data_IF_774750955361
#
_entry.id   IF_774750955361
#
_cell.length_a   1.000
_cell.length_b   1.000
_cell.length_c   1.000
_cell.angle_alpha   90.00
_cell.angle_beta   90.00
_cell.angle_gamma   90.00
#
_symmetry.space_group_name_H-M   'P 1'
#
loop_
_entity.id
_entity.type
_entity.pdbx_description
1 polymer ?
#
# COMPACT_ATOMS: atom_id res chain seq x y z
N UNK A 1 28.00 -70.44 11.43
CA UNK A 1 29.45 -69.63 10.72
C UNK A 1 29.81 -68.48 12.07
N UNK A 2 31.01 -68.76 12.45
CA UNK A 2 32.44 -68.53 12.72
C UNK A 2 32.28 -67.03 13.53
N UNK A 3 32.33 -66.17 14.32
CA UNK A 3 33.00 -65.78 14.90
C UNK A 3 33.94 -64.44 14.74
N UNK A 4 34.47 -63.15 15.18
CA UNK A 4 34.95 -62.74 16.34
C UNK A 4 35.00 -61.19 16.11
N UNK A 5 34.59 -60.66 17.05
CA UNK A 5 35.39 -59.50 18.20
C UNK A 5 36.35 -58.48 17.75
N UNK A 6 36.37 -57.14 18.17
CA UNK A 6 36.61 -56.56 18.84
C UNK A 6 38.15 -55.84 18.69
N UNK A 7 38.05 -54.28 18.49
CA UNK A 7 39.02 -53.61 19.22
C UNK A 7 40.42 -52.96 18.58
N UNK A 8 40.63 -51.61 18.52
CA UNK A 8 41.99 -50.77 19.36
C UNK A 8 42.16 -50.14 18.17
N UNK A 9 42.37 -48.96 18.64
CA UNK A 9 43.46 -48.05 18.79
C UNK A 9 44.64 -47.98 18.47
N UNK A 10 45.87 -47.71 17.36
CA UNK A 10 46.22 -46.00 17.51
C UNK A 10 46.88 -45.93 16.48
N UNK A 11 48.06 -44.83 16.24
CA UNK A 11 48.96 -43.99 15.88
C UNK A 11 49.85 -44.34 14.61
N UNK A 12 49.92 -43.82 13.87
CA UNK A 12 51.41 -43.42 13.56
C UNK A 12 51.34 -42.19 13.01
N UNK A 13 52.30 -40.97 12.79
CA UNK A 13 52.68 -39.79 12.14
C UNK A 13 54.31 -39.49 11.86
N UNK A 14 54.87 -39.22 11.35
CA UNK A 14 54.63 -38.41 9.78
C UNK A 14 55.59 -38.68 8.79
N UNK A 15 55.60 -37.80 7.42
CA UNK A 15 57.00 -36.75 7.37
C UNK A 15 56.48 -35.66 7.22
N UNK A 16 57.93 -34.72 6.96
CA UNK A 16 57.43 -33.12 7.17
C UNK A 16 57.94 -32.40 6.06
N UNK A 17 57.12 -31.25 5.98
CA UNK A 17 58.03 -30.11 4.99
C UNK A 17 58.58 -29.77 3.73
N UNK A 18 58.90 -29.07 2.62
CA UNK A 18 58.97 -27.31 3.13
C UNK A 18 57.61 -26.21 3.48
N UNK A 19 57.85 -25.26 3.85
CA UNK A 19 57.25 -24.01 3.65
C UNK A 19 57.70 -23.51 2.65
N UNK A 20 56.82 -22.53 1.81
CA UNK A 20 58.02 -21.60 0.91
C UNK A 20 57.35 -19.99 1.86
N UNK A 21 58.10 -19.28 2.21
CA UNK A 21 58.16 -18.03 2.97
C UNK A 21 58.11 -17.42 1.63
N UNK A 22 57.81 -16.56 1.12
CA UNK A 22 57.80 -15.50 0.34
C UNK A 22 56.84 -14.12 0.45
N UNK A 23 57.23 -13.44 1.24
CA UNK A 23 56.91 -12.24 1.89
C UNK A 23 56.87 -11.33 0.31
N UNK A 24 55.48 -10.44 0.31
CA UNK A 24 55.78 -9.67 -1.03
C UNK A 24 54.36 -8.83 -1.86
N UNK A 25 54.05 -7.62 -0.68
CA UNK A 25 53.48 -6.48 -1.28
C UNK A 25 51.93 -6.37 -0.87
N UNK A 26 51.10 -5.94 -0.56
CA UNK A 26 49.47 -5.41 -0.51
C UNK A 26 49.54 -5.37 -1.74
N UNK A 27 48.41 -6.22 -1.99
CA UNK A 27 47.40 -6.04 -3.85
C UNK A 27 46.54 -4.80 -3.00
N UNK A 28 46.20 -3.84 -3.12
CA UNK A 28 45.46 -2.85 -3.35
C UNK A 28 44.30 -3.12 -4.54
N UNK A 29 43.37 -3.73 -3.79
CA UNK A 29 41.97 -3.85 -4.61
C UNK A 29 41.32 -2.85 -5.02
N UNK A 30 42.09 -2.10 -6.29
CA UNK A 30 41.76 -0.93 -6.82
C UNK A 30 40.19 -1.56 -7.91
N UNK A 31 39.12 -2.11 -7.21
CA UNK A 31 38.16 -2.09 -7.89
C UNK A 31 37.11 -1.03 -7.92
N UNK A 32 36.77 -0.55 -9.35
CA UNK A 32 36.03 0.28 -10.02
C UNK A 32 34.85 0.78 -9.32
N UNK A 33 35.38 1.98 -8.60
CA UNK A 33 34.26 2.62 -7.24
C UNK A 33 33.51 3.07 -8.69
N UNK A 34 32.01 2.44 -8.18
CA UNK A 34 31.14 2.94 -8.84
C UNK A 34 30.56 3.75 -7.97
N UNK A 35 30.71 5.51 -8.94
CA UNK A 35 30.37 6.49 -8.38
C UNK A 35 28.89 6.72 -9.17
N UNK A 36 28.28 5.94 -8.34
CA UNK A 36 26.58 6.64 -8.34
C UNK A 36 26.84 8.15 -7.94
N UNK A 37 26.94 8.93 -8.62
CA UNK A 37 26.17 10.30 -8.72
C UNK A 37 24.84 9.89 -8.38
N UNK A 38 24.67 10.31 -6.90
CA UNK A 38 23.48 10.47 -6.51
C UNK A 38 22.84 11.61 -7.15
N UNK A 39 22.73 12.23 -8.72
CA UNK A 39 21.88 13.33 -9.03
C UNK A 39 20.72 13.81 -8.03
N UNK A 40 21.23 14.53 -7.05
CA UNK A 40 20.02 14.90 -6.51
C UNK A 40 18.89 15.47 -7.64
N UNK A 41 18.14 14.54 -7.27
CA UNK A 41 16.50 14.78 -8.30
C UNK A 41 16.40 16.16 -7.42
N UNK A 42 16.50 17.21 -8.22
CA UNK A 42 15.69 18.56 -8.21
C UNK A 42 14.54 18.03 -7.74
N UNK A 43 14.04 19.08 -6.44
CA UNK A 43 13.18 19.26 -5.65
C UNK A 43 12.01 19.70 -6.39
N UNK A 44 11.05 18.52 -6.60
CA UNK A 44 9.51 18.74 -7.26
C UNK A 44 8.87 19.91 -7.07
N UNK A 45 9.04 20.74 -7.95
CA UNK A 45 8.38 22.00 -8.27
C UNK A 45 7.02 21.90 -7.73
N UNK A 46 6.48 23.04 -7.50
CA UNK A 46 4.81 22.97 -6.86
C UNK A 46 3.67 22.67 -8.40
N UNK A 47 4.46 23.01 -9.04
CA UNK A 47 3.68 22.84 -10.53
C UNK A 47 3.83 21.34 -10.98
N UNK A 48 5.21 20.21 -10.65
CA UNK A 48 5.39 18.89 -10.68
C UNK A 48 4.36 18.51 -9.96
N UNK A 49 4.25 19.00 -8.71
CA UNK A 49 2.99 17.72 -7.45
C UNK A 49 1.56 18.16 -8.01
N UNK A 50 1.49 19.22 -8.30
CA UNK A 50 0.08 19.34 -9.09
C UNK A 50 -0.57 18.58 -10.34
N UNK A 51 0.55 18.34 -11.18
CA UNK A 51 0.15 18.20 -12.26
C UNK A 51 0.59 16.44 -11.39
N UNK A 52 1.30 16.14 -11.00
CA UNK A 52 1.29 14.66 -10.60
C UNK A 52 0.08 14.48 -9.59
N UNK A 53 -0.62 14.97 -8.96
CA UNK A 53 -1.72 14.75 -8.44
C UNK A 53 -2.76 14.78 -9.24
N UNK A 54 -3.13 16.09 -10.23
CA UNK A 54 -3.96 15.73 -11.06
C UNK A 54 -3.92 14.18 -12.30
N UNK A 55 -2.94 13.93 -12.43
CA UNK A 55 -2.57 12.64 -13.22
C UNK A 55 -3.45 11.43 -12.34
N UNK A 56 -2.83 11.33 -11.14
CA UNK A 56 -3.47 10.54 -9.85
C UNK A 56 -5.03 10.50 -9.47
N UNK A 57 -5.59 11.68 -9.54
CA UNK A 57 -6.81 12.35 -9.65
C UNK A 57 -7.73 11.43 -11.14
N UNK A 58 -7.22 11.91 -12.04
CA UNK A 58 -8.01 11.34 -13.35
C UNK A 58 -7.60 10.17 -13.15
N UNK A 59 -6.29 9.03 -13.12
CA UNK A 59 -6.85 7.78 -12.79
C UNK A 59 -7.44 7.19 -11.95
N UNK A 60 -7.95 7.75 -11.10
CA UNK A 60 -8.29 7.46 -9.77
C UNK A 60 -9.87 7.63 -10.57
N UNK A 61 -10.54 8.55 -11.04
CA UNK A 61 -11.69 8.70 -12.09
C UNK A 61 -12.03 7.73 -12.73
N UNK A 62 -10.94 7.34 -13.33
CA UNK A 62 -11.19 6.38 -14.82
C UNK A 62 -11.58 5.14 -14.14
N UNK A 63 -10.72 5.02 -12.54
CA UNK A 63 -10.74 3.24 -12.09
C UNK A 63 -12.65 3.44 -11.53
N UNK A 64 -12.87 4.15 -11.01
CA UNK A 64 -14.03 4.38 -10.02
C UNK A 64 -15.52 4.77 -10.86
N UNK A 65 -14.88 4.90 -12.48
CA UNK A 65 -15.80 4.96 -13.56
C UNK A 65 -16.14 3.47 -13.59
N UNK A 66 -15.26 2.28 -13.43
CA UNK A 66 -15.80 0.68 -13.41
C UNK A 66 -15.92 -0.09 -12.76
N UNK A 67 -16.55 1.03 -11.62
CA UNK A 67 -17.05 -0.07 -10.50
C UNK A 67 -18.47 -0.48 -10.86
N UNK A 68 -18.60 -1.78 -10.06
CA UNK A 68 -19.90 -2.75 -10.41
C UNK A 68 -21.28 -2.04 -9.61
N UNK A 69 -22.20 -2.26 -10.02
CA UNK A 69 -23.56 -1.99 -9.60
C UNK A 69 -23.46 -1.74 -7.72
N UNK A 70 -24.11 -0.49 -7.37
CA UNK A 70 -24.61 -0.68 -5.96
C UNK A 70 -22.92 -0.50 -5.15
N UNK A 71 -21.80 -0.16 -5.76
CA UNK A 71 -20.91 0.40 -4.96
C UNK A 71 -21.11 2.19 -5.21
N UNK A 72 -20.59 2.62 -4.21
CA UNK A 72 -20.74 4.05 -4.26
C UNK A 72 -19.59 4.31 -3.77
N UNK A 73 -18.88 5.90 -4.40
CA UNK A 73 -17.27 6.01 -4.28
C UNK A 73 -17.50 7.69 -3.67
N UNK A 74 -17.35 7.83 -2.34
CA UNK A 74 -16.45 9.02 -1.87
C UNK A 74 -15.19 9.68 -1.44
N UNK A 75 -15.19 11.03 -1.93
CA UNK A 75 -13.93 11.70 -2.29
C UNK A 75 -13.95 12.37 -0.46
N UNK A 76 -12.94 11.86 -0.03
CA UNK A 76 -12.51 12.34 1.92
C UNK A 76 -12.21 13.68 1.92
N UNK A 77 -12.29 15.29 2.57
CA UNK A 77 -12.40 16.36 2.71
C UNK A 77 -10.52 15.97 3.54
N UNK A 78 -10.06 15.34 4.36
CA UNK A 78 -9.40 15.45 5.27
C UNK A 78 -7.98 14.61 5.45
N UNK A 79 -8.34 13.48 4.50
CA UNK A 79 -7.45 12.48 4.80
C UNK A 79 -6.35 12.59 2.64
N UNK A 80 -5.99 14.10 2.32
CA UNK A 80 -4.99 13.79 1.80
C UNK A 80 -3.94 13.58 2.48
N UNK A 81 -3.11 12.55 1.72
CA UNK A 81 -2.02 12.02 2.08
C UNK A 81 -0.93 12.54 1.17
N UNK A 82 0.44 13.41 1.47
CA UNK A 82 1.24 14.57 0.87
C UNK A 82 2.28 13.09 0.05
N UNK A 83 1.46 12.61 -1.43
CA UNK A 83 2.35 12.10 -2.06
C UNK A 83 1.62 11.53 -3.30
N UNK A 84 1.90 10.48 -4.16
CA UNK A 84 1.08 10.18 -5.46
C UNK A 84 0.35 9.34 -5.20
N UNK A 85 -0.16 8.57 -4.25
CA UNK A 85 -1.39 8.23 -3.52
C UNK A 85 -2.79 8.67 -3.36
N UNK A 86 -3.95 8.31 -3.91
CA UNK A 86 -5.05 9.35 -3.37
C UNK A 86 -5.76 8.06 -2.80
N UNK A 87 -6.55 8.49 -1.52
CA UNK A 87 -7.82 7.50 -1.22
C UNK A 87 -9.17 8.30 -1.29
N UNK A 88 -9.74 6.82 -1.66
CA UNK A 88 -11.09 7.20 -2.09
C UNK A 88 -12.10 5.78 -0.54
N UNK A 89 -13.30 6.65 0.06
CA UNK A 89 -14.52 5.51 0.66
C UNK A 89 -15.16 4.79 -0.60
N UNK A 90 -14.78 3.99 -0.06
CA UNK A 90 -16.04 2.75 -1.33
C UNK A 90 -16.96 2.14 0.15
N UNK A 91 -18.59 2.68 -0.57
CA UNK A 91 -19.72 1.56 0.13
C UNK A 91 -20.11 1.07 -0.77
N UNK A 92 -20.02 -0.40 -0.12
CA UNK A 92 -21.47 -0.94 -1.30
C UNK A 92 -21.81 -2.46 -0.53
N UNK A 93 -22.35 -3.48 -1.16
CA UNK A 93 -22.61 -4.85 -0.73
C UNK A 93 -21.51 -5.70 0.51
N UNK A 94 -20.42 -5.86 -0.16
CA UNK A 94 -19.02 -5.83 0.78
C UNK A 94 -19.02 -5.36 1.74
N UNK A 95 -19.52 -4.02 2.20
CA UNK A 95 -19.18 -3.14 3.16
C UNK A 95 -18.42 -2.29 2.77
N UNK A 96 -17.55 -1.57 3.94
CA UNK A 96 -17.15 0.01 3.28
C UNK A 96 -15.74 -0.72 3.26
N UNK A 97 -14.96 -0.19 2.26
CA UNK A 97 -13.49 -0.03 1.66
C UNK A 97 -12.54 1.68 1.86
N UNK A 98 -11.64 1.43 2.35
CA UNK A 98 -10.67 2.36 2.13
C UNK A 98 -9.60 2.18 1.61
N UNK A 99 -9.67 2.79 0.22
CA UNK A 99 -9.30 2.59 -0.90
C UNK A 99 -8.19 3.43 -1.13
N UNK A 100 -7.11 3.10 -0.99
CA UNK A 100 -5.66 3.37 -1.38
C UNK A 100 -5.23 3.12 -2.63
N UNK A 101 -5.36 5.00 -3.84
CA UNK A 101 -5.01 4.00 -5.05
C UNK A 101 -3.18 4.90 -5.45
N UNK A 102 -2.07 4.14 -5.78
CA UNK A 102 -0.92 4.69 -6.14
C UNK A 102 -0.40 4.21 -7.28
N UNK A 103 -0.35 5.29 -7.93
CA UNK A 103 0.67 5.42 -9.31
C UNK A 103 1.50 5.20 -9.48
N UNK A 104 2.00 4.00 -10.12
CA UNK A 104 3.07 2.93 -10.41
C UNK A 104 3.68 3.93 -12.34
N UNK A 105 2.99 4.71 -12.81
CA UNK A 105 3.15 5.09 -14.65
C UNK A 105 4.82 3.55 -15.09
N UNK A 106 3.55 2.70 -15.39
CA UNK A 106 4.02 1.85 -15.46
C UNK A 106 5.42 0.89 -15.33
N UNK A 107 5.89 1.63 -13.86
CA UNK A 107 6.57 0.70 -13.19
C UNK A 107 6.42 -0.59 -13.17
N UNK A 108 7.37 -1.28 -12.51
CA UNK A 108 7.31 -3.09 -11.95
C UNK A 108 6.66 -2.70 -10.56
N UNK A 109 5.76 -3.61 -9.83
CA UNK A 109 5.36 -3.69 -8.55
C UNK A 109 6.09 -4.66 -7.94
N UNK A 110 6.54 -4.85 -6.77
CA UNK A 110 6.41 -6.29 -5.90
C UNK A 110 5.63 -6.12 -5.03
N UNK A 111 5.13 -7.14 -4.49
CA UNK A 111 4.44 -7.57 -3.23
C UNK A 111 4.73 -8.77 -2.93
N UNK A 112 5.41 -8.45 -1.64
CA UNK A 112 6.17 -9.76 -0.54
C UNK A 112 5.48 -9.31 0.75
N UNK A 113 4.55 -10.33 1.48
CA UNK A 113 4.28 -10.55 2.49
C UNK A 113 3.74 -9.40 3.57
N UNK A 114 4.72 -8.35 3.79
CA UNK A 114 3.64 -6.64 4.11
C UNK A 114 4.08 -5.60 3.47
N UNK A 115 4.97 -5.93 2.54
CA UNK A 115 5.82 -4.75 1.50
C UNK A 115 5.21 -4.39 -0.01
N UNK A 116 5.19 -3.56 -0.34
CA UNK A 116 4.76 -3.26 -1.35
C UNK A 116 6.02 -2.39 -2.19
N UNK A 117 6.94 -3.07 -3.01
CA UNK A 117 7.88 -2.03 -3.55
C UNK A 117 7.37 -1.68 -4.92
N UNK A 118 7.74 -0.57 -5.26
CA UNK A 118 7.43 -0.04 -6.66
C UNK A 118 8.88 0.54 -7.25
N UNK A 119 9.21 0.39 -8.05
CA UNK A 119 10.82 0.67 -8.93
C UNK A 119 11.45 0.59 -7.37
N UNK A 120 11.58 -0.68 -7.45
CA UNK A 120 12.69 -0.85 -6.10
C UNK A 120 12.55 -0.36 -4.92
N UNK A 121 11.58 0.87 -4.66
CA UNK A 121 11.48 1.63 -3.39
C UNK A 121 10.67 1.11 -2.87
N UNK A 122 10.29 1.07 -1.20
CA UNK A 122 9.71 0.49 -0.34
C UNK A 122 8.13 1.38 -0.28
N UNK A 123 7.11 1.11 -0.69
CA UNK A 123 5.90 2.06 -0.62
C UNK A 123 5.34 2.02 1.35
N UNK A 124 5.08 3.54 1.56
CA UNK A 124 4.64 3.45 3.19
C UNK A 124 3.09 2.75 2.70
N UNK A 125 2.64 2.91 1.66
CA UNK A 125 0.93 3.34 1.32
C UNK A 125 0.22 2.12 2.15
N UNK A 126 0.81 0.65 2.45
CA UNK A 126 -0.18 -0.01 3.21
C UNK A 126 -0.05 0.17 4.48
N UNK A 127 0.41 0.80 5.29
CA UNK A 127 1.09 1.00 6.63
C UNK A 127 -0.55 2.37 7.00
N UNK A 128 0.06 3.38 5.59
CA UNK A 128 -1.38 4.31 5.57
C UNK A 128 -2.48 3.79 5.14
N UNK A 129 -2.60 2.97 4.36
CA UNK A 129 -3.85 2.43 4.09
C UNK A 129 -4.25 1.58 5.63
N UNK A 130 -3.74 0.96 6.06
CA UNK A 130 -4.26 0.65 7.52
C UNK A 130 -5.08 1.85 8.59
N UNK A 131 -3.63 2.66 8.71
CA UNK A 131 -3.69 3.21 9.81
C UNK A 131 -5.24 4.56 9.26
N UNK A 132 -5.58 4.63 8.24
CA UNK A 132 -6.71 5.55 7.64
C UNK A 132 -7.83 4.26 7.97
N UNK A 133 -7.89 3.34 7.46
CA UNK A 133 -9.11 2.39 7.99
C UNK A 133 -9.41 2.37 9.22
N UNK A 134 -8.70 2.46 9.92
CA UNK A 134 -8.96 2.02 11.34
C UNK A 134 -9.18 3.44 11.78
N UNK A 135 -8.62 4.84 11.46
CA UNK A 135 -8.89 6.09 11.71
C UNK A 135 -10.64 6.24 11.12
N UNK A 136 -11.14 5.82 9.67
CA UNK A 136 -12.16 6.04 9.87
C UNK A 136 -13.17 5.15 10.49
N UNK A 137 -12.92 4.15 10.73
CA UNK A 137 -13.70 2.80 11.86
C UNK A 137 -14.06 3.73 12.84
N UNK A 138 -13.39 4.05 13.45
CA UNK A 138 -13.33 5.27 14.66
C UNK A 138 -14.42 6.11 14.73
N UNK A 139 -14.27 7.02 13.31
CA UNK A 139 -15.29 8.32 13.46
C UNK A 139 -16.84 7.79 12.89
N UNK A 140 -16.38 7.19 12.13
CA UNK A 140 -18.12 6.65 11.40
C UNK A 140 -18.78 6.03 12.76
N UNK A 141 -17.80 4.71 13.66
CA UNK A 141 -18.44 4.54 14.62
C UNK A 141 -19.60 5.36 15.42
N UNK A 142 -18.74 6.86 15.79
CA UNK A 142 -19.04 7.42 17.04
C UNK A 142 -20.34 8.12 16.15
N UNK A 143 -20.57 8.00 14.78
CA UNK A 143 -22.35 8.51 14.38
C UNK A 143 -23.18 7.45 13.97
N UNK A 144 -22.63 6.26 13.82
CA UNK A 144 -23.24 5.23 12.98
C UNK A 144 -22.54 3.90 13.58
N UNK A 145 -23.12 2.87 14.09
CA UNK A 145 -23.07 1.34 14.91
C UNK A 145 -22.59 0.57 13.76
N UNK A 146 -21.43 0.70 12.94
CA UNK A 146 -20.74 -0.07 12.03
C UNK A 146 -20.83 -2.07 12.68
N UNK A 147 -21.49 -2.88 11.80
CA UNK A 147 -21.07 -3.71 12.17
C UNK A 147 -19.85 -4.54 11.74
N UNK A 148 -19.45 -4.00 10.62
CA UNK A 148 -18.02 -4.26 9.75
C UNK A 148 -17.20 -3.28 9.98
N UNK A 149 -16.14 -3.02 10.47
CA UNK A 149 -15.06 -1.90 10.96
C UNK A 149 -14.50 -1.68 9.03
N UNK A 150 -14.11 -0.35 8.55
CA UNK A 150 -13.71 -0.45 7.69
C UNK A 150 -12.78 -0.96 6.75
N UNK A 151 -12.70 -1.40 5.76
CA UNK A 151 -11.21 -2.59 5.34
C UNK A 151 -10.34 -1.77 4.44
N UNK A 152 -9.46 -1.77 4.81
CA UNK A 152 -8.22 -1.21 3.65
C UNK A 152 -7.95 -1.79 2.55
N UNK A 153 -7.73 -1.09 1.38
CA UNK A 153 -7.43 -1.56 0.04
C UNK A 153 -6.51 -1.11 -0.39
N UNK A 154 -5.18 -1.60 -1.01
CA UNK A 154 -4.33 -0.85 -2.13
C UNK A 154 -4.56 -1.79 -3.53
N UNK A 155 -4.60 0.23 -4.15
CA UNK A 155 -4.39 -0.42 -6.18
C UNK A 155 -3.81 0.25 -6.52
N UNK A 156 -3.12 -0.33 -7.40
CA UNK A 156 -1.67 -0.14 -8.23
C UNK A 156 -2.54 0.40 -9.38
N UNK A 157 -2.18 1.42 -9.92
CA UNK A 157 -2.51 2.44 -10.57
C UNK A 157 -1.79 2.19 -11.84
N UNK A 158 -1.78 1.98 -13.56
CA UNK A 158 -1.04 1.30 -14.31
C UNK A 158 0.39 0.82 -14.27
N UNK A 159 0.50 -0.31 -13.03
CA UNK A 159 1.60 -1.11 -12.93
C UNK A 159 1.98 -1.95 -14.66
N UNK A 160 2.87 -1.81 -15.36
CA UNK A 160 3.20 -2.79 -16.07
C UNK A 160 2.83 -4.22 -15.64
N UNK A 161 4.21 -4.97 -14.55
CA UNK A 161 3.97 -5.68 -13.85
C UNK A 161 3.40 -6.27 -12.55
N UNK A 162 3.04 -6.99 -11.70
CA UNK A 162 2.58 -7.31 -10.83
C UNK A 162 2.92 -8.56 -10.07
N UNK A 163 4.17 -8.54 -9.20
CA UNK A 163 4.43 -9.77 -8.58
C UNK A 163 4.31 -10.30 -7.24
N UNK A 164 3.63 -11.25 -7.28
CA UNK A 164 3.23 -11.28 -5.68
C UNK A 164 3.66 -12.63 -5.20
N UNK A 165 5.05 -12.38 -4.26
CA UNK A 165 5.88 -13.05 -4.07
C UNK A 165 5.50 -13.72 -2.33
N UNK A 166 5.74 -14.37 -1.74
CA UNK A 166 5.36 -15.23 -0.80
C UNK A 166 4.12 -15.43 0.20
N UNK A 167 2.87 -16.13 -1.11
CA UNK A 167 1.96 -16.83 -0.90
C UNK A 167 1.81 -17.69 -0.04
N UNK A 168 2.61 -18.20 0.67
CA UNK A 168 2.45 -19.46 1.57
C UNK A 168 2.32 -18.42 2.67
N UNK A 169 0.81 -19.06 3.35
CA UNK A 169 0.58 -19.24 5.05
C UNK A 169 -0.04 -17.29 5.30
N UNK A 170 0.41 -16.36 4.98
CA UNK A 170 -0.25 -15.27 5.85
C UNK A 170 0.05 -14.13 4.92
N UNK A 171 -1.48 -14.09 4.09
CA UNK A 171 -2.31 -13.00 3.42
C UNK A 171 -1.67 -11.28 4.22
N UNK A 172 -1.31 -10.40 3.58
CA UNK A 172 -1.28 -9.43 3.84
C UNK A 172 -2.25 -8.56 4.32
N UNK A 173 -2.38 -8.04 5.82
CA UNK A 173 -4.10 -7.30 6.06
C UNK A 173 -4.44 -6.86 5.19
N UNK A 174 -3.60 -5.86 4.24
CA UNK A 174 -4.37 -4.80 3.39
C UNK A 174 -4.54 -5.61 1.65
N UNK A 175 -5.03 -6.36 1.12
CA UNK A 175 -5.33 -6.31 -0.21
C UNK A 175 -4.81 -5.37 -1.59
N UNK A 176 -3.69 -6.08 -1.95
CA UNK A 176 -3.03 -5.63 -3.30
C UNK A 176 -3.69 -5.83 -4.11
N UNK A 177 -4.41 -4.88 -5.20
CA UNK A 177 -5.12 -5.18 -6.35
C UNK A 177 -4.45 -4.76 -7.63
N UNK A 178 -4.17 -4.96 -8.69
CA UNK A 178 -4.47 -4.16 -10.30
C UNK A 178 -5.53 -3.38 -10.03
N UNK A 179 -5.14 -2.29 -11.19
CA UNK A 179 -6.83 -1.85 -11.52
C UNK A 179 -7.80 -2.47 -11.99
N UNK A 180 -7.27 -3.50 -13.23
CA UNK A 180 -8.38 -4.43 -14.01
C UNK A 180 -8.97 -4.99 -13.08
N UNK A 181 -8.08 -5.65 -11.79
CA UNK A 181 -8.76 -6.80 -11.20
C UNK A 181 -10.48 -6.18 -9.92
N UNK A 182 -10.10 -4.71 -9.75
CA UNK A 182 -10.72 -4.13 -8.51
C UNK A 182 -12.22 -4.52 -8.84
N UNK A 183 -13.04 -4.33 -9.76
CA UNK A 183 -14.53 -4.49 -10.09
C UNK A 183 -14.69 -6.26 -9.59
N UNK A 184 -14.30 -7.13 -10.02
CA UNK A 184 -14.17 -8.45 -10.19
C UNK A 184 -13.96 -8.95 -8.69
N UNK A 185 -12.85 -8.12 -8.07
CA UNK A 185 -12.68 -8.11 -6.60
C UNK A 185 -14.04 -7.75 -5.80
N UNK A 186 -14.54 -6.76 -5.92
CA UNK A 186 -15.56 -6.12 -5.45
C UNK A 186 -16.62 -6.91 -5.74
N UNK A 187 -17.15 -7.32 -6.59
CA UNK A 187 -18.08 -8.37 -7.29
C UNK A 187 -18.32 -9.19 -6.51
N UNK A 188 -17.16 -10.30 -6.32
CA UNK A 188 -16.81 -11.40 -5.28
C UNK A 188 -17.45 -11.22 -3.98
N UNK A 189 -16.88 -10.20 -3.38
CA UNK A 189 -17.17 -9.79 -2.00
C UNK A 189 -18.67 -10.24 -1.86
N UNK A 190 -19.05 -11.28 -0.27
CA UNK A 190 -19.71 -11.83 -0.24
C UNK A 190 -21.19 -10.64 0.59
N UNK A 191 -22.13 -10.38 0.45
CA UNK A 191 -23.04 -9.07 0.66
C UNK A 191 -23.30 -9.53 2.28
N UNK A 192 -22.65 -8.26 3.25
CA UNK A 192 -22.81 -7.71 4.25
C UNK A 192 -23.86 -6.68 4.76
N UNK A 193 -23.89 -5.60 3.44
CA UNK A 193 -24.75 -4.57 3.77
C UNK A 193 -26.03 -4.55 3.44
N UNK A 194 -26.99 -4.51 4.08
CA UNK A 194 -28.52 -4.05 2.80
C UNK A 194 -28.62 -2.73 2.45
N UNK A 195 -29.58 -2.84 1.48
CA UNK A 195 -29.70 -1.51 0.70
C UNK A 195 -29.60 -0.48 1.51
N UNK A 196 -30.66 -0.67 2.85
CA UNK A 196 -30.89 0.50 3.35
C UNK A 196 -30.08 0.92 3.88
N UNK A 197 -28.80 -0.17 4.94
CA UNK A 197 -27.43 0.33 5.61
C UNK A 197 -26.72 0.70 4.95
N UNK A 198 -26.76 0.42 3.67
CA UNK A 198 -25.54 1.73 2.48
C UNK A 198 -26.41 3.06 2.35
N UNK A 199 -27.26 3.04 2.28
CA UNK A 199 -28.02 4.52 2.04
C UNK A 199 -28.08 5.36 3.20
N UNK A 200 -28.22 4.82 4.35
CA UNK A 200 -27.69 5.14 5.71
C UNK A 200 -25.96 5.70 6.19
N UNK A 201 -25.27 5.07 5.36
CA UNK A 201 -23.95 4.71 5.72
C UNK A 201 -23.46 5.65 4.66
N UNK A 202 -23.97 6.35 3.54
CA UNK A 202 -23.90 6.71 2.36
C UNK A 202 -24.02 8.58 3.15
N UNK A 203 -25.49 8.35 4.05
CA UNK A 203 -26.21 9.51 4.35
C UNK A 203 -24.98 10.08 5.74
N UNK A 204 -24.33 9.25 6.29
CA UNK A 204 -23.18 9.86 7.15
C UNK A 204 -21.72 10.25 6.92
N UNK A 205 -21.49 9.45 5.46
CA UNK A 205 -20.41 9.84 4.48
C UNK A 205 -20.38 11.35 4.40
N UNK A 206 -21.65 11.40 3.64
CA UNK A 206 -22.09 12.76 3.03
C UNK A 206 -22.17 13.73 4.12
N UNK A 207 -22.45 13.43 5.17
CA UNK A 207 -22.67 14.80 5.97
C UNK A 207 -20.89 15.22 6.85
N UNK A 208 -20.92 16.71 6.00
CA UNK A 208 -19.56 17.86 6.41
C UNK A 208 -19.20 17.08 7.98
N UNK A 209 -20.42 17.42 8.73
CA UNK A 209 -20.14 17.09 10.18
C UNK A 209 -19.48 15.67 10.62
N UNK A 210 -19.56 15.03 9.78
CA UNK A 210 -18.69 13.70 10.35
C UNK A 210 -17.43 13.73 10.32
N UNK A 211 -17.22 14.53 9.05
CA UNK A 211 -15.46 15.11 9.41
C UNK A 211 -15.20 16.08 9.95
N UNK A 212 -16.02 16.30 11.24
CA UNK A 212 -15.69 17.92 11.76
C UNK A 212 -15.88 18.99 11.32
N UNK A 213 -16.24 19.03 9.78
CA UNK A 213 -16.29 20.45 9.30
C UNK A 213 -17.58 21.03 9.37
N UNK A 214 -17.35 22.05 9.86
CA UNK A 214 -18.72 23.07 10.50
C UNK A 214 -19.14 23.78 8.79
N UNK A 215 -20.56 23.75 8.77
CA UNK A 215 -20.26 24.49 7.46
C UNK A 215 -20.64 25.60 8.12
N UNK A 216 -19.90 26.31 7.24
CA UNK A 216 -19.86 28.08 7.18
C UNK A 216 -21.06 28.66 7.04
N UNK A 217 -21.64 29.16 8.08
CA UNK A 217 -23.28 29.64 7.74
C UNK A 217 -22.77 31.61 7.49
N UNK A 218 -22.49 31.57 6.39
CA UNK A 218 -22.29 33.00 5.58
C UNK A 218 -23.87 33.38 5.89
N UNK A 219 -23.65 34.85 6.87
CA UNK A 219 -24.90 35.89 6.84
C UNK A 219 -25.01 36.20 5.56
N UNK A 220 -26.81 35.84 5.20
CA UNK A 220 -27.17 36.75 4.39
C UNK A 220 -26.61 37.99 4.46
N UNK A 221 -25.73 38.62 3.08
CA UNK A 221 -25.43 39.81 2.79
C UNK A 221 -26.89 40.74 2.86
N UNK A 222 -27.74 41.47 3.52
CA UNK A 222 -28.60 42.59 3.47
C UNK A 222 -29.26 42.68 4.75
N UNK A 223 -29.09 42.02 5.74
CA UNK A 223 -29.56 42.36 6.72
C UNK A 223 -29.02 43.31 7.64
N UNK A 224 -28.94 44.66 7.29
CA UNK A 224 -28.70 45.92 8.38
C UNK A 224 -29.74 46.07 8.00
N UNK A 225 -30.55 46.57 9.74
CA UNK A 225 -31.82 47.07 9.93
C UNK A 225 -31.65 48.64 9.61
N UNK A 226 -32.77 49.41 9.20
CA UNK A 226 -33.14 50.52 9.31
C UNK A 226 -33.31 51.14 10.98
#
# INVERSE_FOLDING_TARGET
>A
MTHILSTRRRLSTPPVLPESTRTGAPRISTGPTWLLGRASRPAATPTDLALARARVESAVDRLLATLPEHWAAFTLPTLDADGPSAMRLLVGPGGVLALHAQLCDGQIAWVHRQSVLVAGRRSPDLAAAQADANQLTTLIRGRLPLRTAVQPALVLLGARVMWVTGRSGRMTPVPVLGAATLGDWLAARPQVLRPIERMELAAVIDNPLTWGRRPTILPRPGSVGD
#
